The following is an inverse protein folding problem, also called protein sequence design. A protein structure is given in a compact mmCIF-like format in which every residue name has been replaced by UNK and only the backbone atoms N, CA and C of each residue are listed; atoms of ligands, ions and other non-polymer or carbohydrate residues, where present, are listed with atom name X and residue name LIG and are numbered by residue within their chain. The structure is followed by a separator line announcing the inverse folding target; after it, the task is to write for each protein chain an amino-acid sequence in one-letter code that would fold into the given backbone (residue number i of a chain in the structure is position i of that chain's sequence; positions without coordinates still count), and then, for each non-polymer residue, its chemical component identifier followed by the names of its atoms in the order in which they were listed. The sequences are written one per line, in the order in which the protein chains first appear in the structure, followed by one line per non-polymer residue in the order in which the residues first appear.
data_IF_545417270421
#
_entry.id   IF_545417270421
#
_cell.length_a   1.000
_cell.length_b   1.000
_cell.length_c   1.000
_cell.angle_alpha   90.00
_cell.angle_beta   90.00
_cell.angle_gamma   90.00
#
_symmetry.space_group_name_H-M   'P 1'
#
loop_
_entity.id
_entity.type
_entity.pdbx_description
1 polymer ?
#
# COMPACT_ATOMS: atom_id res chain seq x y z
N UNK A 1 -0.96 23.59 9.95
CA UNK A 1 -0.44 22.28 10.64
C UNK A 1 1.32 21.60 11.31
N UNK A 2 1.60 21.58 11.85
CA UNK A 2 2.85 20.77 12.09
C UNK A 2 2.82 19.17 11.56
N UNK A 3 3.31 19.29 10.44
CA UNK A 3 3.60 18.43 10.02
C UNK A 3 4.30 17.31 10.76
N UNK A 4 3.75 15.79 10.92
CA UNK A 4 4.75 14.66 11.64
C UNK A 4 6.04 14.43 11.13
N UNK A 5 6.94 13.50 11.49
CA UNK A 5 8.35 13.00 11.18
C UNK A 5 7.85 11.74 9.65
N UNK A 6 8.02 12.28 8.96
CA UNK A 6 7.73 11.33 7.66
C UNK A 6 7.84 10.10 8.24
N UNK A 7 7.44 8.79 7.90
CA UNK A 7 7.69 7.41 8.17
C UNK A 7 8.03 7.38 6.69
N UNK A 8 9.18 6.89 6.50
CA UNK A 8 10.21 6.58 5.42
C UNK A 8 9.51 5.59 4.10
N UNK A 9 8.80 6.05 3.93
CA UNK A 9 7.59 5.11 2.74
C UNK A 9 8.20 6.33 1.53
N UNK A 10 8.85 5.76 0.66
CA UNK A 10 9.54 6.32 -0.69
C UNK A 10 8.58 5.68 -1.88
N UNK A 11 8.34 6.28 -2.68
CA UNK A 11 7.98 6.13 -4.48
C UNK A 11 8.95 6.75 -5.29
N UNK A 12 9.21 5.72 -5.92
CA UNK A 12 10.43 5.78 -6.88
C UNK A 12 10.24 6.55 -7.78
N UNK A 13 11.26 7.26 -8.28
CA UNK A 13 11.20 7.90 -9.72
C UNK A 13 10.80 7.34 -10.78
N UNK A 14 10.80 6.13 -10.85
CA UNK A 14 10.73 5.10 -12.02
C UNK A 14 9.08 5.06 -12.12
N UNK A 15 8.53 5.48 -10.86
CA UNK A 15 6.76 5.40 -11.04
C UNK A 15 6.35 6.53 -12.52
N UNK A 16 7.23 7.52 -12.69
CA UNK A 16 7.04 8.57 -13.67
C UNK A 16 6.85 7.97 -14.80
N UNK A 17 8.26 7.36 -14.91
CA UNK A 17 7.90 6.18 -16.17
C UNK A 17 7.44 4.95 -16.75
N UNK A 18 6.62 4.41 -15.60
CA UNK A 18 5.90 3.42 -15.73
C UNK A 18 4.71 3.47 -16.44
N UNK A 19 4.55 2.64 -17.73
CA UNK A 19 3.81 2.40 -18.42
C UNK A 19 2.22 2.32 -17.81
N UNK A 20 2.29 1.34 -16.84
CA UNK A 20 0.95 0.79 -16.05
C UNK A 20 0.37 1.90 -15.83
N UNK A 21 1.18 2.69 -14.62
CA UNK A 21 0.57 4.17 -14.14
C UNK A 21 0.05 5.07 -14.79
N UNK A 22 0.88 5.31 -16.31
CA UNK A 22 0.94 6.08 -17.61
C UNK A 22 -0.47 6.24 -18.11
N UNK A 23 -1.20 4.92 -18.26
CA UNK A 23 -2.58 4.17 -18.52
C UNK A 23 -3.49 4.68 -17.94
N UNK A 24 -3.64 5.10 -16.07
CA UNK A 24 -4.70 5.50 -14.99
C UNK A 24 -5.05 6.71 -15.49
N UNK A 25 -6.27 7.09 -14.87
CA UNK A 25 -6.98 8.55 -14.97
C UNK A 25 -6.47 9.03 -13.81
N UNK A 26 -6.64 10.83 -14.20
CA UNK A 26 -5.92 11.75 -13.18
C UNK A 26 -6.20 11.30 -11.94
N UNK A 27 -7.03 11.35 -11.60
CA UNK A 27 -7.89 10.50 -10.15
C UNK A 27 -7.21 9.26 -9.39
N UNK A 28 -6.96 8.40 -10.46
CA UNK A 28 -6.35 7.42 -9.53
C UNK A 28 -4.64 7.59 -9.58
N UNK A 29 -4.00 8.27 -10.48
CA UNK A 29 -2.71 8.58 -10.78
C UNK A 29 -2.92 9.73 -9.24
N UNK A 30 -4.00 10.29 -9.10
CA UNK A 30 -3.86 10.99 -8.03
C UNK A 30 -3.86 10.50 -6.39
N UNK A 31 -4.43 9.43 -6.01
CA UNK A 31 -4.88 8.51 -5.82
C UNK A 31 -4.10 7.26 -4.92
N UNK A 32 -3.23 6.94 -6.48
CA UNK A 32 -2.41 5.90 -5.64
C UNK A 32 -1.47 6.22 -5.04
N UNK A 33 -0.89 7.26 -5.06
CA UNK A 33 0.65 7.61 -4.26
C UNK A 33 0.02 8.25 -2.73
N UNK A 34 -0.96 8.53 -2.31
CA UNK A 34 -1.39 8.74 -1.26
C UNK A 34 -1.59 7.49 -0.54
N UNK A 35 -2.42 6.58 -1.31
CA UNK A 35 -2.53 4.86 -0.62
C UNK A 35 -1.25 4.53 -0.09
N UNK A 36 -0.10 4.72 -0.68
CA UNK A 36 1.05 3.97 -0.69
C UNK A 36 1.81 4.72 0.45
N UNK A 37 1.86 5.78 0.93
CA UNK A 37 2.29 6.34 1.65
C UNK A 37 1.19 6.05 2.83
N UNK A 38 0.19 5.31 3.01
CA UNK A 38 -0.51 5.28 4.36
C UNK A 38 -0.98 3.47 4.54
N UNK A 39 0.06 2.78 3.64
CA UNK A 39 0.10 1.18 3.57
C UNK A 39 0.78 1.00 4.90
N UNK A 40 0.43 -0.57 5.21
CA UNK A 40 1.80 -0.64 6.74
C UNK A 40 2.76 -0.86 5.78
N UNK A 41 3.41 -1.69 6.60
CA UNK A 41 4.73 -2.31 7.00
C UNK A 41 5.07 -3.48 5.37
N UNK A 42 4.17 -4.09 4.75
CA UNK A 42 3.48 -5.54 4.32
C UNK A 42 3.06 -4.56 3.22
N UNK A 43 2.71 -3.64 2.54
CA UNK A 43 2.25 -2.65 1.37
C UNK A 43 0.96 -3.11 1.54
N UNK A 44 0.07 -2.82 2.63
CA UNK A 44 -1.19 -3.43 2.79
C UNK A 44 -2.08 -2.32 3.20
N UNK A 45 -3.54 -2.27 2.92
CA UNK A 45 -4.12 -1.32 2.93
C UNK A 45 -5.74 -1.69 3.34
N UNK A 46 -6.23 -1.04 3.71
CA UNK A 46 -7.71 -1.29 3.73
C UNK A 46 -8.60 -1.12 2.40
N UNK A 47 -9.43 -1.74 1.87
CA UNK A 47 -10.68 -1.36 0.65
C UNK A 47 -11.64 -0.44 0.97
N UNK A 48 -11.87 -0.40 1.85
CA UNK A 48 -12.93 0.35 2.36
C UNK A 48 -12.99 1.54 1.70
N UNK A 49 -13.83 2.33 0.87
CA UNK A 49 -13.95 3.57 0.10
C UNK A 49 -14.04 4.61 1.17
N UNK A 50 -15.00 4.46 2.23
CA UNK A 50 -15.08 5.88 3.17
C UNK A 50 -13.37 5.71 4.28
N UNK A 51 -13.46 4.45 4.64
CA UNK A 51 -11.72 4.67 4.96
C UNK A 51 -10.74 5.18 4.18
N UNK A 52 -10.69 4.71 3.00
CA UNK A 52 -9.37 5.22 2.04
C UNK A 52 -10.02 7.00 1.76
N UNK A 53 -11.19 7.25 1.31
CA UNK A 53 -11.62 8.81 1.22
C UNK A 53 -10.82 9.73 2.38
N UNK A 54 -11.22 9.10 3.82
CA UNK A 54 -10.88 9.46 4.84
C UNK A 54 -9.34 9.63 5.15
N UNK A 55 -8.56 8.74 5.35
CA UNK A 55 -7.31 8.30 5.55
C UNK A 55 -6.03 9.23 4.29
N UNK A 56 -6.78 8.80 2.72
CA UNK A 56 -5.82 8.92 2.11
C UNK A 56 -6.02 10.31 1.30
N UNK A 57 -6.97 10.75 0.59
CA UNK A 57 -7.47 12.03 0.10
C UNK A 57 -8.35 12.71 1.02
N UNK A 58 -8.51 13.19 1.88
CA UNK A 58 -9.29 13.83 2.90
C UNK A 58 -10.04 15.72 2.12
N UNK A 59 -9.10 15.31 1.72
CA UNK A 59 -8.89 17.07 1.30
C UNK A 59 -8.98 17.37 -0.36
N UNK A 60 -8.92 16.31 -0.45
CA UNK A 60 -8.89 16.18 -2.30
C UNK A 60 -10.35 16.00 -2.79
N UNK A 61 -11.39 16.98 -3.20
CA UNK A 61 -12.84 17.51 -3.18
C UNK A 61 -13.15 16.22 -4.20
N UNK A 62 -12.23 16.38 -5.53
CA UNK A 62 -12.55 16.17 -6.88
C UNK A 62 -12.62 13.98 -6.82
N UNK A 63 -12.47 13.44 -6.08
CA UNK A 63 -12.26 12.07 -5.56
C UNK A 63 -13.23 11.71 -4.35
N UNK A 64 -14.46 10.93 -4.43
CA UNK A 64 -15.70 11.17 -3.60
C UNK A 64 -15.43 9.69 -3.05
N UNK A 65 -16.47 8.98 -2.11
CA UNK A 65 -16.17 7.62 -1.31
C UNK A 65 -16.77 6.92 -2.98
N UNK A 66 -17.95 7.17 -3.31
CA UNK A 66 -18.61 6.50 -4.47
C UNK A 66 -17.23 6.35 -5.97
N UNK A 67 -16.26 7.44 -5.72
CA UNK A 67 -15.40 7.25 -6.66
C UNK A 67 -14.48 5.84 -6.63
N UNK A 68 -14.00 5.56 -5.42
CA UNK A 68 -12.92 4.77 -5.02
C UNK A 68 -12.76 3.41 -5.61
N UNK A 69 -13.98 2.63 -5.54
CA UNK A 69 -14.07 1.60 -6.25
C UNK A 69 -13.95 1.12 -7.16
N UNK A 70 -14.18 2.88 -8.38
CA UNK A 70 -14.07 2.32 -9.43
C UNK A 70 -12.34 2.88 -9.89
N UNK A 71 -11.64 3.26 -9.15
CA UNK A 71 -10.39 3.91 -8.94
C UNK A 71 -9.28 2.49 -8.77
N UNK A 72 -9.78 1.72 -7.80
CA UNK A 72 -8.84 0.48 -7.29
C UNK A 72 -9.17 -0.58 -8.29
N UNK A 73 -10.30 -0.50 -8.85
CA UNK A 73 -10.55 -1.48 -10.34
C UNK A 73 -9.36 -1.13 -11.35
N UNK A 74 -9.63 0.44 -11.84
CA UNK A 74 -8.53 1.04 -12.37
C UNK A 74 -7.19 0.42 -12.57
N UNK A 75 -6.61 0.56 -11.36
CA UNK A 75 -5.45 0.52 -10.80
C UNK A 75 -5.27 -1.08 -10.51
N UNK A 76 -6.12 -2.04 -9.95
CA UNK A 76 -5.63 -3.66 -10.35
C UNK A 76 -5.58 -3.78 -11.74
N UNK A 77 -6.46 -3.96 -12.58
CA UNK A 77 -6.57 -3.94 -14.23
C UNK A 77 -5.50 -3.91 -14.38
N UNK A 78 -4.58 -2.51 -14.12
CA UNK A 78 -3.01 -2.25 -14.76
C UNK A 78 -2.05 -3.44 -13.81
N UNK A 79 -2.53 -3.89 -12.75
CA UNK A 79 -1.60 -4.68 -12.18
C UNK A 79 -0.28 -3.79 -11.17
N UNK A 80 -0.68 -2.69 -10.61
CA UNK A 80 -0.15 -1.65 -9.98
C UNK A 80 -0.81 -2.21 -8.31
N UNK A 81 -1.71 -2.42 -8.26
CA UNK A 81 -2.31 -2.87 -6.68
C UNK A 81 -3.17 -4.45 -7.00
N UNK A 82 -3.44 -5.12 -6.21
CA UNK A 82 -4.47 -6.59 -5.80
C UNK A 82 -5.42 -5.76 -4.69
N UNK A 83 -6.94 -5.82 -5.54
CA UNK A 83 -7.77 -5.84 -4.24
C UNK A 83 -8.05 -7.36 -4.29
N UNK A 84 -8.62 -7.75 -2.66
CA UNK A 84 -8.53 -8.94 -2.44
C UNK A 84 -9.84 -8.69 -1.06
N UNK A 85 -10.76 -9.92 -1.23
CA UNK A 85 -11.24 -10.82 0.37
C UNK A 85 -10.69 -10.87 0.90
N UNK A 86 -10.64 -9.84 2.45
CA UNK A 86 -10.10 -11.32 3.88
C UNK A 86 -11.33 -11.43 4.42
N UNK A 87 -11.60 -12.23 5.42
CA UNK A 87 -12.05 -12.23 6.84
C UNK A 87 -13.05 -11.23 6.92
N UNK A 88 -12.47 -9.94 7.12
CA UNK A 88 -12.97 -8.53 7.51
C UNK A 88 -13.30 -7.84 6.90
N UNK A 89 -12.56 -7.10 5.79
CA UNK A 89 -13.08 -6.92 4.55
C UNK A 89 -12.82 -6.62 3.66
N UNK A 90 -12.45 -5.98 2.75
CA UNK A 90 -11.94 -5.37 1.17
C UNK A 90 -10.50 -5.49 1.49
N UNK A 91 -9.27 -5.91 1.04
CA UNK A 91 -8.23 -5.14 1.61
C UNK A 91 -7.33 -4.86 -0.15
N UNK A 92 -6.31 -4.17 -0.23
CA UNK A 92 -5.56 -3.77 -0.86
C UNK A 92 -4.30 -4.35 -0.64
N UNK A 93 -3.42 -4.82 -1.56
CA UNK A 93 -1.99 -5.35 -1.69
C UNK A 93 -1.29 -4.15 -2.46
N UNK A 94 0.25 -3.83 -2.26
CA UNK A 94 0.97 -3.17 -2.78
C UNK A 94 1.51 -3.92 -3.81
N UNK A 95 1.78 -4.04 -5.22
CA UNK A 95 2.07 -5.43 -5.70
C UNK A 95 3.97 -5.06 -5.82
N UNK A 96 4.56 -4.23 -6.03
CA UNK A 96 5.99 -3.63 -6.21
C UNK A 96 6.52 -3.20 -4.76
N UNK A 97 5.70 -3.66 -3.68
CA UNK A 97 5.70 -3.33 -2.39
C UNK A 97 7.30 -3.63 -2.43
N UNK A 98 7.68 -4.44 -2.08
CA UNK A 98 9.04 -5.36 -1.73
C UNK A 98 10.70 -4.77 -2.34
N UNK A 99 9.86 -4.83 -3.80
CA UNK A 99 10.83 -4.67 -5.22
C UNK A 99 11.67 -2.74 -4.80
N UNK A 100 10.01 -1.96 -4.18
CA UNK A 100 10.24 -0.93 -4.09
C UNK A 100 11.35 -0.45 -2.47
N UNK A 101 10.24 -1.07 -1.57
CA UNK A 101 10.83 -0.33 -0.42
C UNK A 101 11.72 -1.21 0.14
N UNK A 102 12.93 -0.31 1.05
CA UNK A 102 13.71 -0.97 1.57
C UNK A 102 13.65 -0.94 3.13
N UNK A 103 12.69 -1.72 3.70
CA UNK A 103 12.38 -1.45 5.25
C UNK A 103 13.56 -2.10 5.86
N UNK A 104 13.88 -1.54 7.34
CA UNK A 104 15.00 -2.35 8.28
C UNK A 104 14.36 -3.35 8.84
N UNK A 105 12.75 -2.52 9.09
CA UNK A 105 12.00 -3.23 10.42
C UNK A 105 10.38 -3.23 9.58
N UNK A 106 9.67 -4.31 9.40
CA UNK A 106 8.23 -4.72 9.13
C UNK A 106 7.97 -5.33 9.96
N UNK A 107 6.67 -4.65 10.78
CA UNK A 107 5.68 -5.99 11.37
C UNK A 107 4.91 -6.21 10.57
N UNK A 108 4.25 -7.38 10.75
CA UNK A 108 2.89 -8.01 10.38
C UNK A 108 1.62 -7.39 10.34
N UNK A 109 1.30 -7.53 8.95
CA UNK A 109 -0.16 -6.58 8.74
C UNK A 109 -1.12 -7.38 9.74
N UNK A 110 -2.31 -6.41 9.59
CA UNK A 110 -3.59 -6.96 10.14
C UNK A 110 -4.12 -7.74 9.34
N UNK A 111 -4.13 -7.13 7.97
CA UNK A 111 -4.88 -8.11 7.14
C UNK A 111 -4.03 -9.19 6.49
N UNK A 112 -4.95 -10.09 6.05
CA UNK A 112 -4.20 -11.80 5.34
C UNK A 112 -3.34 -11.18 4.02
N UNK A 113 -2.46 -12.27 3.77
CA UNK A 113 -1.96 -12.09 2.66
C UNK A 113 -2.82 -12.55 1.03
N UNK A 114 -2.74 -11.75 0.31
CA UNK A 114 -3.66 -12.11 -0.98
C UNK A 114 -2.50 -13.91 -1.29
N UNK A 115 -3.88 -14.60 -2.22
CA UNK A 115 -2.62 -15.60 -2.75
C UNK A 115 -1.43 -15.32 -3.10
N UNK A 116 -0.57 -16.45 -2.81
CA UNK A 116 0.49 -16.15 -3.67
C UNK A 116 1.49 -15.40 -2.77
N UNK A 117 1.34 -14.27 -2.27
CA UNK A 117 2.04 -13.46 -1.65
C UNK A 117 2.80 -13.88 0.10
N UNK A 118 4.05 -13.65 0.00
CA UNK A 118 4.50 -14.20 1.18
C UNK A 118 4.99 -12.34 1.82
N UNK A 119 4.78 -12.61 3.16
CA UNK A 119 5.25 -11.23 4.04
C UNK A 119 6.78 -11.76 4.61
N UNK A 120 6.92 -10.74 4.45
CA UNK A 120 8.61 -10.60 4.94
C UNK A 120 8.89 -9.51 6.16
N UNK A 121 9.49 -10.38 7.07
CA UNK A 121 8.99 -10.11 9.05
C UNK A 121 10.33 -9.89 9.52
N UNK A 122 10.17 -8.26 10.01
CA UNK A 122 11.55 -8.71 11.12
C UNK A 122 11.06 -7.11 11.70
N UNK A 123 10.79 -7.58 12.89
CA UNK A 123 10.51 -6.69 13.94
C UNK A 123 10.27 -7.27 15.36
N UNK A 124 10.05 -5.95 16.69
CA UNK A 124 10.32 -6.56 18.29
C UNK A 124 8.99 -6.36 18.63
N UNK A 125 8.38 -8.02 18.88
CA UNK A 125 7.53 -7.79 19.21
C UNK A 125 7.55 -7.74 21.03
N UNK A 126 8.29 -7.62 21.43
CA UNK A 126 8.92 -7.31 22.67
C UNK A 126 10.69 -5.96 22.55
N UNK A 127 10.71 -5.37 23.71
CA UNK A 127 11.88 -4.54 23.60
C UNK A 127 13.19 -5.48 23.56
N UNK A 128 13.47 -6.38 23.92
CA UNK A 128 14.26 -7.55 24.21
C UNK A 128 14.41 -8.21 22.69
N UNK A 129 13.47 -8.87 21.84
CA UNK A 129 13.12 -10.41 21.25
C UNK A 129 13.10 -9.17 19.82
N UNK A 130 13.31 -9.93 18.78
CA UNK A 130 13.60 -9.55 17.42
C UNK A 130 12.74 -11.12 17.02
N UNK A 131 11.67 -11.22 15.59
CA UNK A 131 11.04 -12.00 15.30
C UNK A 131 11.58 -11.33 13.69
N UNK A 132 11.93 -12.43 12.95
CA UNK A 132 12.53 -12.66 11.51
C UNK A 132 11.52 -13.86 10.41
N UNK A 133 11.00 -13.37 9.93
CA UNK A 133 10.50 -14.20 9.24
C UNK A 133 10.43 -14.15 7.62
N UNK A 134 11.12 -15.51 6.77
CA UNK A 134 11.38 -14.84 5.40
C UNK A 134 12.06 -13.55 4.67
N UNK A 135 13.15 -13.17 5.97
CA UNK A 135 14.12 -11.69 5.89
C UNK A 135 15.30 -12.01 5.27
N UNK A 136 15.93 -11.48 4.40
CA UNK A 136 15.12 -10.11 3.79
C UNK A 136 14.62 -10.57 2.82
N UNK A 137 13.69 -9.51 2.22
CA UNK A 137 12.99 -9.66 1.35
C UNK A 137 14.28 -10.17 0.46
N UNK A 138 14.09 -10.89 -1.00
CA UNK A 138 14.49 -11.16 -2.21
C UNK A 138 15.19 -10.24 -2.65
N UNK A 139 16.31 -10.30 -3.10
CA UNK A 139 16.93 -8.99 -4.39
C UNK A 139 17.64 -7.99 -3.35
N UNK A 140 18.32 -8.25 -2.00
CA UNK A 140 18.93 -7.87 -1.22
C UNK A 140 20.19 -7.95 -1.18
#
# INVERSE_FOLDING_TARGET
MRRAVARGRLLPQSLSTDPRYGRLSLKAKTLYPLIWINCDDQGRHPGDPDEIKFADCPSVKEITADDIPSLLQEMDKERLIEVYPTSRAEAIQMLDWWDVQKLQWAYPSSYSPPEGWTDHLRYHPTPKEIITENWPPSGQ
#
